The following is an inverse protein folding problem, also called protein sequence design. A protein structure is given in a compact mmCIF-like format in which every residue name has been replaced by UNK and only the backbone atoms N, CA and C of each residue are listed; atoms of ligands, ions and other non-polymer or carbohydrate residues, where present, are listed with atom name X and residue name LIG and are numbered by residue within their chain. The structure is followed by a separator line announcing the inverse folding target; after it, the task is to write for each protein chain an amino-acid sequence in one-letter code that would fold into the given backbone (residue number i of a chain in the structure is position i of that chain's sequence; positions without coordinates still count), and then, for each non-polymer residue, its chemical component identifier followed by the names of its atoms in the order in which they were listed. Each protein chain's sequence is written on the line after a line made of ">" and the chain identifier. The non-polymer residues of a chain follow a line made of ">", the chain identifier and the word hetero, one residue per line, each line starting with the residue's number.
data_IF_088981624381
#
_entry.id   IF_088981624381
#
_cell.length_a   1.000
_cell.length_b   1.000
_cell.length_c   1.000
_cell.angle_alpha   90.00
_cell.angle_beta   90.00
_cell.angle_gamma   90.00
#
_symmetry.space_group_name_H-M   'P 1'
#
loop_
_entity.id
_entity.type
_entity.pdbx_description
1 polymer ?
#
# COMPACT_ATOMS: atom_id res chain seq x y z
N UNK A 1 62.69 -21.00 21.53
CA UNK A 1 62.40 -19.72 21.35
C UNK A 1 62.28 -19.66 19.99
N UNK A 2 60.99 -20.14 18.95
CA UNK A 2 60.77 -19.73 17.26
C UNK A 2 59.25 -18.69 17.52
N UNK A 3 60.09 -17.76 16.95
CA UNK A 3 58.56 -16.78 17.00
C UNK A 3 57.88 -17.12 15.17
N UNK A 4 56.74 -17.20 15.48
CA UNK A 4 55.82 -17.61 14.62
C UNK A 4 55.31 -16.12 13.68
N UNK A 5 55.92 -15.47 12.72
CA UNK A 5 55.70 -15.05 12.46
C UNK A 5 54.05 -15.04 11.52
N UNK A 6 53.26 -14.08 11.45
CA UNK A 6 51.89 -13.49 11.38
C UNK A 6 52.04 -12.46 9.78
N UNK A 7 51.30 -12.84 8.70
CA UNK A 7 51.39 -12.19 7.54
C UNK A 7 50.62 -10.88 7.86
N UNK A 8 50.77 -10.11 7.59
CA UNK A 8 49.62 -8.85 8.02
C UNK A 8 48.97 -9.00 6.56
N UNK A 9 47.59 -9.24 6.70
CA UNK A 9 46.86 -8.73 5.33
C UNK A 9 46.62 -7.56 5.21
N UNK A 10 47.47 -7.55 3.79
CA UNK A 10 47.51 -6.29 2.95
C UNK A 10 45.87 -5.81 2.54
N UNK A 11 45.28 -5.37 3.00
CA UNK A 11 43.93 -4.67 2.30
C UNK A 11 44.20 -3.77 1.56
N UNK A 12 44.80 -4.34 0.01
CA UNK A 12 44.08 -3.47 -1.39
C UNK A 12 42.77 -3.47 -1.31
N UNK A 13 41.69 -3.02 -1.00
CA UNK A 13 40.69 -2.20 -1.35
C UNK A 13 40.83 -1.40 -2.66
N UNK A 14 40.91 -2.05 -3.81
CA UNK A 14 40.94 -1.15 -5.31
C UNK A 14 39.70 0.16 -4.81
N UNK A 15 39.57 0.44 -5.69
CA UNK A 15 39.18 2.25 -6.27
C UNK A 15 37.69 1.48 -6.24
N UNK A 16 36.52 0.83 -5.45
CA UNK A 16 35.41 0.65 -5.53
C UNK A 16 34.64 1.70 -6.83
N UNK A 17 34.24 1.06 -7.39
CA UNK A 17 32.79 2.15 -8.90
C UNK A 17 32.71 3.00 -7.74
N UNK A 18 31.91 4.05 -8.42
CA UNK A 18 31.02 4.88 -7.54
C UNK A 18 29.52 4.43 -7.49
N UNK A 19 28.69 4.21 -6.43
CA UNK A 19 27.35 3.76 -6.08
C UNK A 19 26.81 3.99 -7.71
N UNK A 20 25.73 3.15 -8.01
CA UNK A 20 25.03 3.45 -9.70
C UNK A 20 24.00 4.32 -8.87
N UNK A 21 23.88 5.60 -9.27
CA UNK A 21 22.65 6.82 -9.17
C UNK A 21 21.89 6.95 -10.41
N UNK A 22 20.37 6.63 -9.79
CA UNK A 22 19.24 6.59 -11.16
C UNK A 22 18.19 7.53 -10.71
N UNK A 23 17.97 8.29 -11.75
CA UNK A 23 16.74 9.88 -11.34
C UNK A 23 15.80 9.12 -10.54
N UNK A 24 15.25 9.96 -9.98
CA UNK A 24 13.70 9.56 -9.54
C UNK A 24 12.43 9.72 -10.22
N UNK A 25 12.12 8.62 -10.73
CA UNK A 25 10.94 8.39 -11.24
C UNK A 25 10.08 9.59 -10.74
N UNK A 26 9.22 10.08 -11.68
CA UNK A 26 8.41 11.52 -11.72
C UNK A 26 7.29 10.85 -10.36
N UNK A 27 6.78 9.71 -9.84
CA UNK A 27 5.85 9.13 -8.66
C UNK A 27 6.82 9.70 -7.78
N UNK A 28 7.92 9.02 -7.56
CA UNK A 28 8.66 9.16 -6.82
C UNK A 28 8.87 10.94 -6.33
N UNK A 29 9.33 11.50 -7.09
CA UNK A 29 9.69 12.53 -6.72
C UNK A 29 8.47 13.76 -6.30
N UNK A 30 7.47 13.65 -7.34
CA UNK A 30 6.27 14.49 -6.46
C UNK A 30 5.61 13.83 -5.10
N UNK A 31 5.88 12.49 -4.76
CA UNK A 31 5.82 12.04 -3.38
C UNK A 31 6.52 12.73 -2.47
N UNK A 32 8.08 12.17 -2.92
CA UNK A 32 8.67 13.51 -1.90
C UNK A 32 8.49 14.86 -2.10
N UNK A 33 8.03 15.35 -2.85
CA UNK A 33 7.77 16.35 -2.55
C UNK A 33 6.77 17.21 -1.43
N UNK A 34 5.85 16.09 -1.42
CA UNK A 34 4.42 16.05 -0.52
C UNK A 34 4.59 15.61 0.50
N UNK A 35 6.30 14.96 1.67
CA UNK A 35 6.12 14.57 2.53
C UNK A 35 5.84 15.52 3.74
N UNK A 36 4.78 14.80 4.70
CA UNK A 36 4.47 15.45 5.80
C UNK A 36 4.54 14.68 7.22
N UNK A 37 5.36 15.53 8.53
CA UNK A 37 5.80 14.34 9.50
C UNK A 37 4.60 14.25 10.30
N UNK A 38 3.50 14.71 10.68
CA UNK A 38 2.54 14.35 11.75
C UNK A 38 1.51 12.71 10.94
N UNK A 39 1.67 12.73 9.29
CA UNK A 39 1.02 11.70 8.36
C UNK A 39 1.88 11.27 7.42
N UNK A 40 3.02 10.45 7.89
CA UNK A 40 3.77 10.03 7.08
C UNK A 40 3.34 9.45 5.92
N UNK A 41 4.08 9.44 4.76
CA UNK A 41 4.18 8.28 3.42
C UNK A 41 4.61 6.92 3.95
N UNK A 42 3.88 6.06 4.86
CA UNK A 42 3.90 4.59 5.30
C UNK A 42 3.15 3.81 4.95
N UNK A 43 3.56 2.46 3.87
CA UNK A 43 2.63 1.66 3.77
C UNK A 43 3.68 0.32 4.89
N UNK A 44 2.90 -0.17 4.83
CA UNK A 44 3.37 -1.07 6.22
C UNK A 44 2.26 -2.81 5.86
N UNK A 45 3.25 -3.87 5.77
CA UNK A 45 2.24 -5.02 5.69
C UNK A 45 2.23 -5.73 7.03
N UNK A 46 1.27 -6.23 8.00
CA UNK A 46 1.30 -7.26 8.94
C UNK A 46 1.04 -8.55 8.52
N UNK A 47 1.55 -9.66 8.47
CA UNK A 47 1.50 -10.85 8.32
C UNK A 47 1.91 -11.82 9.46
N UNK A 48 0.42 -12.38 9.98
CA UNK A 48 0.15 -13.23 11.09
C UNK A 48 0.98 -14.89 10.66
N UNK A 49 2.12 -15.36 11.28
CA UNK A 49 2.18 -16.60 11.45
C UNK A 49 2.25 -17.44 13.16
N UNK A 50 1.64 -18.97 12.84
CA UNK A 50 1.27 -19.60 13.57
C UNK A 50 2.06 -20.00 14.50
N UNK A 51 3.61 -19.73 14.14
CA UNK A 51 5.02 -20.51 14.98
C UNK A 51 5.59 -19.38 15.22
N UNK A 52 7.05 -19.71 15.93
CA UNK A 52 7.78 -19.03 16.04
C UNK A 52 8.72 -18.66 14.97
N UNK A 53 9.60 -17.03 14.83
CA UNK A 53 10.56 -17.46 13.86
C UNK A 53 11.89 -17.22 14.83
N UNK A 54 13.18 -17.69 14.14
CA UNK A 54 14.40 -17.76 14.66
C UNK A 54 15.02 -16.68 14.10
N UNK A 55 14.88 -15.49 15.32
CA UNK A 55 15.82 -14.15 14.53
C UNK A 55 16.70 -14.51 13.37
N UNK A 56 18.23 -15.15 14.07
CA UNK A 56 19.64 -15.27 12.86
C UNK A 56 19.07 -15.74 11.60
N UNK A 57 18.19 -16.60 11.84
CA UNK A 57 17.51 -17.26 10.62
C UNK A 57 16.72 -16.14 9.56
N UNK A 58 15.81 -15.29 9.97
CA UNK A 58 15.35 -14.58 9.66
C UNK A 58 15.81 -13.14 8.96
N UNK A 59 17.30 -12.73 9.82
CA UNK A 59 18.07 -11.71 9.22
C UNK A 59 19.06 -12.14 8.30
N UNK A 60 19.49 -13.54 8.18
CA UNK A 60 19.78 -14.08 7.02
C UNK A 60 18.99 -14.25 5.90
N UNK A 61 17.72 -14.50 6.19
CA UNK A 61 16.86 -14.90 4.72
C UNK A 61 16.61 -13.63 4.32
N UNK A 62 16.08 -12.77 4.77
CA UNK A 62 16.09 -11.23 4.77
C UNK A 62 17.12 -9.90 3.91
N UNK A 63 18.42 -10.53 4.69
CA UNK A 63 19.51 -10.05 3.65
C UNK A 63 19.61 -10.96 2.59
N UNK A 64 19.68 -12.07 2.09
CA UNK A 64 19.30 -12.96 1.14
C UNK A 64 18.45 -12.24 -0.32
N UNK A 65 17.38 -11.80 0.62
CA UNK A 65 16.15 -11.54 -0.31
C UNK A 65 16.38 -10.02 -1.02
N UNK A 66 16.86 -9.09 -0.30
CA UNK A 66 17.46 -7.28 -0.08
C UNK A 66 18.60 -7.87 -1.59
N UNK A 67 19.47 -8.62 -1.68
CA UNK A 67 20.75 -9.29 -2.62
C UNK A 67 20.11 -9.47 -3.56
N UNK A 68 18.91 -10.06 -3.54
CA UNK A 68 18.49 -10.76 -4.47
C UNK A 68 17.21 -10.12 -5.34
N UNK A 69 16.79 -8.71 -4.80
CA UNK A 69 16.20 -7.67 -5.34
C UNK A 69 16.72 -6.12 -4.99
N UNK A 70 18.17 -6.17 -5.45
CA UNK A 70 18.87 -5.10 -5.59
C UNK A 70 18.71 -3.64 -5.26
N UNK A 71 17.09 -3.60 -6.03
CA UNK A 71 16.88 -1.93 -6.46
C UNK A 71 16.06 -1.61 -5.36
N UNK A 72 15.96 -2.79 -4.27
CA UNK A 72 15.33 -2.18 -3.02
C UNK A 72 16.84 -1.23 -1.89
N UNK A 73 18.06 -2.04 -2.42
CA UNK A 73 18.70 -0.98 -1.71
C UNK A 73 19.48 0.19 -2.01
N UNK A 74 18.73 0.84 -1.75
CA UNK A 74 18.51 2.04 -2.36
C UNK A 74 17.91 2.92 -1.17
N UNK A 75 18.90 4.49 -1.73
CA UNK A 75 19.12 5.62 -0.53
C UNK A 75 18.99 6.86 -1.71
N UNK A 76 18.04 8.07 -0.97
CA UNK A 76 18.07 9.37 -1.40
C UNK A 76 19.56 9.67 -1.16
N UNK A 77 20.33 9.91 -2.43
CA UNK A 77 21.35 10.66 -3.31
C UNK A 77 21.47 11.92 -1.95
N UNK A 78 22.56 12.19 -1.06
CA UNK A 78 23.20 13.04 -1.25
C UNK A 78 23.11 15.03 -2.20
N UNK A 79 23.08 16.04 -1.55
CA UNK A 79 23.33 16.91 -3.14
C UNK A 79 22.88 18.26 -2.28
N UNK A 80 22.69 19.26 -2.96
CA UNK A 80 22.81 20.69 -2.62
C UNK A 80 21.47 20.82 -2.79
N UNK A 81 20.98 22.32 -2.12
CA UNK A 81 19.74 22.39 -2.51
C UNK A 81 19.49 22.93 -3.66
N UNK A 82 20.45 23.65 -4.46
CA UNK A 82 19.82 23.76 -5.65
C UNK A 82 19.84 22.47 -7.01
N UNK A 83 20.14 21.65 -6.18
CA UNK A 83 20.38 19.95 -7.37
C UNK A 83 19.03 20.31 -8.40
N UNK A 84 19.18 19.85 -9.06
CA UNK A 84 18.20 19.59 -10.15
C UNK A 84 17.37 18.74 -10.44
N UNK A 85 18.12 17.87 -9.87
CA UNK A 85 17.19 16.26 -9.49
C UNK A 85 17.23 15.42 -8.78
N UNK A 86 16.29 14.75 -8.04
CA UNK A 86 17.05 13.49 -6.88
C UNK A 86 17.05 12.50 -7.58
N UNK A 87 18.05 12.29 -7.29
CA UNK A 87 18.55 10.57 -7.54
C UNK A 87 18.62 9.31 -6.41
N UNK A 88 17.88 8.14 -7.10
CA UNK A 88 18.33 7.06 -6.12
C UNK A 88 19.93 6.36 -6.23
N UNK A 89 20.40 6.79 -4.93
CA UNK A 89 21.65 5.70 -4.97
C UNK A 89 21.64 4.68 -4.81
N UNK A 90 22.16 3.05 -5.68
CA UNK A 90 21.74 1.96 -5.36
C UNK A 90 23.38 1.29 -4.46
N UNK A 91 23.05 1.15 -2.96
CA UNK A 91 24.39 0.11 -2.25
C UNK A 91 24.31 -1.33 -2.28
N UNK A 92 25.30 -2.03 -2.20
CA UNK A 92 25.14 -3.29 -2.13
C UNK A 92 25.08 -4.06 -1.06
N UNK A 93 25.31 -3.04 0.13
CA UNK A 93 24.76 -3.99 1.30
C UNK A 93 23.77 -3.04 2.41
N UNK A 94 23.04 -3.12 3.14
CA UNK A 94 22.49 -2.35 3.96
C UNK A 94 22.86 -1.14 4.82
N UNK A 95 22.69 0.26 4.59
CA UNK A 95 23.57 1.39 5.47
C UNK A 95 22.79 1.07 7.26
N UNK A 96 21.87 0.19 7.59
CA UNK A 96 21.28 0.07 8.33
C UNK A 96 20.77 -1.33 8.95
N UNK A 97 20.19 -1.72 9.82
CA UNK A 97 20.02 -3.28 9.89
C UNK A 97 18.27 -3.00 10.00
N UNK A 98 17.90 -3.80 8.52
CA UNK A 98 16.61 -3.87 8.32
C UNK A 98 15.30 -4.53 8.92
N UNK A 99 16.04 -5.43 10.21
CA UNK A 99 15.32 -6.42 10.77
C UNK A 99 15.04 -6.31 12.61
N UNK A 100 14.69 -6.06 12.83
CA UNK A 100 14.52 -5.41 14.08
C UNK A 100 13.34 -6.17 15.43
N UNK A 101 13.60 -6.75 16.31
CA UNK A 101 13.01 -7.97 17.15
C UNK A 101 12.86 -6.76 18.70
N UNK A 102 11.96 -6.29 18.49
CA UNK A 102 11.59 -5.72 19.82
C UNK A 102 11.66 -6.38 21.22
N UNK A 103 11.39 -5.84 22.22
CA UNK A 103 11.13 -6.73 23.21
C UNK A 103 10.03 -7.01 23.67
N UNK A 104 10.12 -8.20 24.46
CA UNK A 104 8.43 -9.00 24.66
C UNK A 104 7.99 -8.13 25.62
N UNK A 105 6.39 -7.07 25.56
CA UNK A 105 5.72 -6.16 25.86
C UNK A 105 4.42 -6.85 26.15
N UNK A 106 3.53 -6.43 26.82
CA UNK A 106 1.80 -6.72 26.77
C UNK A 106 1.59 -6.29 25.68
N UNK A 107 1.56 -5.14 25.06
CA UNK A 107 1.04 -4.68 23.87
C UNK A 107 1.79 -4.39 22.95
N UNK A 108 3.07 -5.31 22.50
CA UNK A 108 3.83 -5.22 21.36
C UNK A 108 3.41 -5.24 20.03
N UNK A 109 2.59 -5.63 19.49
CA UNK A 109 1.42 -5.57 18.39
C UNK A 109 0.79 -4.41 18.06
N UNK A 110 0.38 -3.45 19.49
CA UNK A 110 -0.16 -2.50 19.34
C UNK A 110 1.07 -1.43 18.60
N UNK A 111 1.63 -1.33 19.77
CA UNK A 111 3.41 -0.75 19.82
C UNK A 111 3.42 -1.03 18.15
N UNK A 112 3.97 -1.74 17.41
CA UNK A 112 4.47 -2.42 16.66
C UNK A 112 3.54 -1.81 15.43
N UNK A 113 2.12 -1.45 15.50
CA UNK A 113 0.99 -0.82 14.63
C UNK A 113 1.64 0.35 14.64
N UNK A 114 1.46 1.43 15.71
CA UNK A 114 1.61 2.67 16.22
C UNK A 114 2.86 3.03 15.43
N UNK A 115 4.28 2.43 15.92
CA UNK A 115 5.15 2.38 14.85
C UNK A 115 5.57 3.18 13.31
N UNK A 116 4.63 1.75 13.03
CA UNK A 116 4.29 1.60 11.29
C UNK A 116 3.69 3.03 11.11
N UNK A 117 3.04 3.29 11.32
CA UNK A 117 2.01 4.48 11.23
C UNK A 117 3.04 5.64 11.79
N UNK A 118 3.78 5.91 12.34
CA UNK A 118 4.56 7.17 12.57
C UNK A 118 5.56 7.44 12.15
N UNK A 119 6.00 6.10 12.31
CA UNK A 119 7.53 6.40 11.79
C UNK A 119 7.86 5.91 10.55
N UNK A 120 8.15 6.30 9.31
CA UNK A 120 8.32 6.48 8.34
C UNK A 120 10.32 5.76 8.27
N UNK A 121 10.52 4.39 7.54
CA UNK A 121 11.93 4.47 7.08
C UNK A 121 12.62 5.43 6.37
N UNK A 122 13.74 6.29 7.44
CA UNK A 122 14.21 7.31 6.36
C UNK A 122 14.64 6.86 5.06
N UNK A 123 14.47 7.39 3.78
CA UNK A 123 14.97 8.15 2.46
C UNK A 123 16.74 8.39 2.17
N UNK A 124 17.19 8.62 3.32
CA UNK A 124 18.76 8.67 3.44
C UNK A 124 19.27 7.37 4.18
N UNK A 125 18.69 6.64 4.34
CA UNK A 125 19.28 5.06 4.91
C UNK A 125 18.51 4.13 3.82
N UNK A 126 19.38 3.20 3.01
CA UNK A 126 19.12 1.84 2.57
C UNK A 126 19.07 0.62 3.59
N UNK A 127 17.91 -0.10 3.30
CA UNK A 127 16.53 0.17 2.97
C UNK A 127 15.64 0.99 2.97
N UNK A 128 14.71 1.79 2.39
CA UNK A 128 13.81 2.43 2.92
C UNK A 128 12.74 1.88 3.48
N UNK A 129 12.96 0.57 4.15
CA UNK A 129 12.03 -0.17 5.01
C UNK A 129 12.46 -0.86 6.09
N UNK A 130 11.51 -1.49 7.01
CA UNK A 130 11.63 -2.00 8.57
C UNK A 130 11.04 -2.88 8.46
N UNK A 131 11.57 -4.06 8.48
CA UNK A 131 11.14 -5.44 9.41
C UNK A 131 11.08 -5.50 10.68
N UNK A 132 9.82 -5.91 11.61
CA UNK A 132 9.73 -6.08 12.66
C UNK A 132 9.29 -7.23 12.87
N UNK A 133 9.63 -8.13 13.78
CA UNK A 133 9.33 -9.37 14.47
C UNK A 133 8.44 -9.02 15.73
N UNK A 134 7.39 -9.59 16.43
CA UNK A 134 6.52 -9.39 17.82
C UNK A 134 5.88 -10.73 17.72
N UNK A 135 6.26 -10.93 19.69
CA UNK A 135 5.14 -12.02 19.67
C UNK A 135 3.79 -12.06 19.62
N UNK A 136 2.98 -12.87 18.83
CA UNK A 136 1.49 -12.76 18.61
C UNK A 136 0.98 -13.21 20.23
N UNK A 137 0.18 -11.99 20.53
CA UNK A 137 -0.31 -12.32 21.66
C UNK A 137 -1.64 -13.68 22.15
N UNK A 138 -1.37 -14.53 22.96
CA UNK A 138 -2.07 -15.08 23.28
C UNK A 138 -1.75 -16.94 21.85
N UNK A 139 -1.74 -16.45 21.05
CA UNK A 139 -1.15 -17.78 19.67
C UNK A 139 0.58 -18.67 20.13
N UNK A 140 1.19 -18.02 20.45
CA UNK A 140 2.76 -18.30 20.62
C UNK A 140 3.59 -17.84 19.39
N UNK A 141 2.66 -17.39 18.04
CA UNK A 141 2.76 -17.04 16.93
C UNK A 141 3.55 -15.95 16.96
N UNK A 142 4.40 -15.70 15.78
CA UNK A 142 5.09 -14.01 15.49
C UNK A 142 4.33 -13.50 14.43
N UNK A 143 4.19 -12.27 14.65
CA UNK A 143 3.39 -11.00 13.90
C UNK A 143 4.92 -10.40 12.77
N UNK A 144 4.78 -10.08 11.99
CA UNK A 144 5.70 -9.58 10.70
C UNK A 144 4.77 -8.49 10.34
N UNK A 145 5.60 -7.44 10.74
CA UNK A 145 5.80 -5.69 10.27
C UNK A 145 6.42 -5.48 8.77
N UNK A 146 6.39 -5.58 7.80
CA UNK A 146 7.41 -4.50 7.26
C UNK A 146 6.27 -3.14 7.00
N UNK A 147 7.27 -2.44 7.30
CA UNK A 147 6.95 -1.02 7.54
C UNK A 147 7.88 -0.11 5.79
N UNK A 148 7.19 0.43 5.08
CA UNK A 148 7.61 0.75 3.71
C UNK A 148 7.93 2.52 3.63
N UNK A 149 8.44 2.98 3.31
CA UNK A 149 8.40 4.54 3.24
C UNK A 149 7.91 4.60 1.80
N UNK A 150 6.85 5.02 1.60
CA UNK A 150 6.21 4.81 0.34
C UNK A 150 6.32 5.64 -0.73
N UNK A 151 7.55 6.87 -0.49
CA UNK A 151 7.92 7.20 -1.65
C UNK A 151 8.96 6.47 -2.61
N UNK A 152 9.47 5.85 -2.25
CA UNK A 152 10.59 4.58 -2.44
C UNK A 152 9.52 3.67 -3.06
N UNK A 153 8.48 3.25 -2.61
CA UNK A 153 8.57 1.50 -2.81
C UNK A 153 6.88 1.47 -2.51
N UNK A 154 6.46 0.47 -3.85
CA UNK A 154 4.81 -0.26 -2.96
C UNK A 154 4.77 -1.02 -2.64
N UNK A 155 3.48 -1.47 -1.67
CA UNK A 155 3.13 -2.66 -1.16
C UNK A 155 3.34 -4.19 -1.81
N UNK A 156 3.00 -4.22 -3.11
CA UNK A 156 3.40 -4.95 -3.57
C UNK A 156 4.95 -5.54 -4.58
N UNK A 157 5.85 -4.75 -4.46
CA UNK A 157 7.18 -4.65 -4.60
C UNK A 157 7.34 -5.23 -3.40
N UNK A 158 7.01 -4.57 -2.06
CA UNK A 158 7.75 -5.35 -1.10
C UNK A 158 7.09 -6.86 -0.38
N UNK A 159 5.89 -7.02 -0.94
CA UNK A 159 5.31 -8.40 -0.46
C UNK A 159 6.16 -9.09 -1.61
N UNK A 160 6.60 -8.86 -2.16
CA UNK A 160 7.74 -9.61 -3.45
C UNK A 160 8.92 -9.95 -2.76
N UNK A 161 9.48 -8.99 -1.93
CA UNK A 161 10.62 -9.18 -1.20
C UNK A 161 10.30 -9.90 -0.22
N UNK A 162 9.49 -9.85 0.64
CA UNK A 162 8.90 -10.50 1.82
C UNK A 162 8.80 -12.05 1.38
N UNK A 163 8.30 -12.01 -0.11
CA UNK A 163 7.99 -13.49 -0.40
C UNK A 163 9.40 -14.49 -0.49
N UNK A 164 10.07 -13.91 -1.13
CA UNK A 164 11.90 -13.93 -1.15
C UNK A 164 12.31 -14.53 0.50
N UNK A 165 12.02 -13.73 1.38
CA UNK A 165 12.84 -13.52 2.55
C UNK A 165 12.15 -14.72 2.99
N UNK A 166 10.82 -15.00 2.83
CA UNK A 166 10.25 -16.47 3.44
C UNK A 166 10.31 -17.92 2.75
N UNK A 167 10.90 -18.00 1.39
CA UNK A 167 11.56 -18.53 0.87
C UNK A 167 12.63 -19.26 0.79
N UNK A 168 13.55 -17.83 1.56
CA UNK A 168 14.60 -18.36 1.73
C UNK A 168 15.18 -18.81 3.43
N UNK A 169 13.92 -18.39 3.86
CA UNK A 169 13.89 -18.76 5.72
C UNK A 169 13.32 -20.30 5.83
N UNK A 170 12.34 -20.89 4.71
CA UNK A 170 11.96 -22.02 4.57
C UNK A 170 12.59 -22.92 3.71
N UNK A 171 14.24 -22.73 3.54
CA UNK A 171 14.88 -23.79 2.95
C UNK A 171 14.24 -23.79 1.41
N UNK A 172 13.93 -23.26 0.88
CA UNK A 172 13.14 -23.34 -0.59
C UNK A 172 13.33 -22.42 -1.78
N UNK A 173 14.17 -22.97 -2.47
CA UNK A 173 13.86 -22.00 -4.00
C UNK A 173 13.21 -21.31 -4.07
N UNK A 174 13.68 -19.26 -4.89
CA UNK A 174 12.52 -18.85 -5.29
C UNK A 174 11.82 -18.55 -6.36
N UNK A 175 10.72 -19.81 -6.15
CA UNK A 175 10.09 -20.21 -7.36
C UNK A 175 8.98 -19.20 -7.55
N UNK A 176 8.62 -18.37 -8.71
CA UNK A 176 7.63 -17.24 -8.24
C UNK A 176 6.19 -17.87 -8.26
N UNK A 177 5.26 -17.74 -7.53
CA UNK A 177 3.55 -18.22 -7.93
C UNK A 177 3.35 -17.92 -9.59
N UNK A 178 3.10 -18.99 -10.21
CA UNK A 178 2.67 -18.64 -11.51
C UNK A 178 1.08 -17.32 -11.36
N UNK A 179 1.67 -16.55 -12.21
CA UNK A 179 0.83 -15.34 -12.16
C UNK A 179 -0.61 -15.63 -12.59
N UNK A 180 -1.89 -15.31 -12.34
CA UNK A 180 -3.19 -15.92 -12.05
C UNK A 180 -3.27 -15.37 -13.60
N UNK A 181 -3.27 -16.69 -14.44
CA UNK A 181 -3.89 -15.72 -15.91
C UNK A 181 -5.42 -15.20 -16.21
N UNK A 182 -4.94 -13.68 -16.74
CA UNK A 182 -5.87 -12.80 -16.93
C UNK A 182 -6.12 -12.67 -18.18
N UNK A 183 -7.27 -13.11 -18.63
CA UNK A 183 -7.92 -12.76 -20.09
C UNK A 183 -7.53 -11.43 -20.42
N UNK A 184 -7.42 -11.06 -21.81
CA UNK A 184 -7.16 -10.11 -21.85
C UNK A 184 -8.16 -9.16 -22.29
N UNK A 185 -8.61 -8.63 -21.41
CA UNK A 185 -10.29 -7.80 -21.58
C UNK A 185 -10.14 -7.19 -22.51
N UNK A 186 -11.10 -7.39 -23.58
CA UNK A 186 -11.59 -6.35 -24.97
C UNK A 186 -12.07 -4.82 -24.26
N UNK A 187 -11.63 -3.59 -24.40
CA UNK A 187 -11.70 -2.90 -24.20
C UNK A 187 -13.67 -1.98 -24.56
N UNK A 188 -13.90 -1.93 -23.17
CA UNK A 188 -15.69 -1.88 -23.98
C UNK A 188 -15.30 -0.44 -24.29
N UNK A 189 -16.76 0.28 -25.13
CA UNK A 189 -16.85 1.41 -25.62
C UNK A 189 -16.67 2.22 -24.54
N UNK A 190 -16.08 3.69 -24.57
CA UNK A 190 -16.03 4.79 -23.24
C UNK A 190 -17.85 4.51 -23.16
N UNK A 191 -18.19 4.40 -21.73
CA UNK A 191 -19.52 4.96 -20.53
C UNK A 191 -18.96 6.06 -20.27
N UNK A 192 -19.97 7.32 -20.37
CA UNK A 192 -20.20 8.69 -20.40
C UNK A 192 -18.98 8.71 -18.58
N UNK A 193 -18.26 9.43 -18.63
CA UNK A 193 -17.72 9.38 -17.42
C UNK A 193 -18.52 10.64 -16.91
N UNK A 194 -18.84 11.05 -15.71
CA UNK A 194 -19.66 12.14 -15.01
C UNK A 194 -18.55 13.24 -14.86
N UNK A 195 -18.64 14.33 -15.70
CA UNK A 195 -17.66 15.70 -15.62
C UNK A 195 -16.89 16.05 -14.42
N UNK A 196 -15.26 15.72 -14.31
CA UNK A 196 -14.85 15.67 -13.58
C UNK A 196 -14.36 17.33 -12.98
N UNK A 197 -14.86 18.37 -13.31
CA UNK A 197 -15.26 19.75 -13.32
C UNK A 197 -16.03 20.14 -11.60
N UNK A 198 -16.74 19.06 -11.17
CA UNK A 198 -17.48 19.14 -9.83
C UNK A 198 -16.37 18.36 -9.04
N UNK A 199 -16.43 19.79 -7.97
CA UNK A 199 -15.66 19.24 -6.38
C UNK A 199 -16.25 17.89 -6.24
N UNK A 200 -15.25 16.43 -5.73
CA UNK A 200 -16.27 15.37 -5.38
C UNK A 200 -16.82 15.71 -3.61
N UNK A 201 -17.52 14.31 -3.05
CA UNK A 201 -17.73 15.01 -1.70
C UNK A 201 -16.18 14.19 -0.91
N UNK A 202 -16.26 14.63 0.25
CA UNK A 202 -15.30 14.60 1.24
C UNK A 202 -16.17 13.81 2.24
N UNK A 203 -15.39 12.43 2.98
CA UNK A 203 -15.85 11.99 3.59
C UNK A 203 -16.34 13.23 4.89
N UNK A 204 -17.73 13.00 5.73
CA UNK A 204 -17.67 14.45 6.21
C UNK A 204 -17.00 13.99 7.92
N UNK A 205 -16.95 15.00 8.38
CA UNK A 205 -16.05 14.68 9.57
C UNK A 205 -16.95 14.49 10.34
N UNK A 206 -16.33 13.35 11.45
CA UNK A 206 -17.03 12.67 12.84
C UNK A 206 -16.36 13.55 13.68
N UNK A 207 -15.92 13.02 14.83
CA UNK A 207 -15.19 13.58 16.36
C UNK A 207 -13.66 13.21 16.03
N UNK A 208 -13.00 14.42 15.65
CA UNK A 208 -11.37 14.34 15.56
C UNK A 208 -11.19 14.16 17.24
N UNK A 209 -10.01 13.62 16.78
CA UNK A 209 -8.49 12.73 17.90
C UNK A 209 -8.07 14.43 18.13
N UNK A 210 -7.68 14.44 19.72
CA UNK A 210 -6.63 15.56 19.58
C UNK A 210 -5.39 15.45 19.40
N UNK A 211 -4.54 14.12 19.05
CA UNK A 211 -3.72 13.72 18.83
C UNK A 211 -3.81 14.02 17.21
N UNK A 212 -2.83 14.42 16.25
CA UNK A 212 -2.82 13.99 14.62
C UNK A 212 -2.03 12.80 14.59
N UNK A 213 -1.84 12.32 13.26
CA UNK A 213 -1.46 11.12 12.73
C UNK A 213 -2.43 10.54 12.58
N UNK A 214 -2.68 9.41 12.18
CA UNK A 214 -3.52 8.23 11.77
C UNK A 214 -3.67 7.31 12.61
N UNK A 215 -5.29 6.62 12.82
CA UNK A 215 -5.96 5.77 13.17
C UNK A 215 -5.85 4.39 12.36
N UNK A 216 -5.75 3.25 13.02
CA UNK A 216 -5.95 2.29 12.18
C UNK A 216 -7.08 1.32 13.38
N UNK A 217 -7.82 0.54 11.87
CA UNK A 217 -8.45 -0.38 11.99
C UNK A 217 -8.33 -1.57 11.41
N UNK A 218 -7.69 -2.57 11.73
CA UNK A 218 -7.73 -3.97 10.89
C UNK A 218 -8.89 -5.04 11.40
N UNK A 219 -9.19 -5.76 10.44
CA UNK A 219 -10.55 -7.16 10.66
C UNK A 219 -10.40 -7.89 9.58
N UNK A 220 -10.74 -8.78 10.25
CA UNK A 220 -10.97 -10.04 8.61
C UNK A 220 -12.52 -10.64 8.68
N UNK A 221 -12.62 -10.83 7.62
CA UNK A 221 -14.45 -11.15 6.90
C UNK A 221 -14.14 -12.47 6.02
N UNK A 222 -15.41 -12.49 5.84
CA UNK A 222 -15.70 -14.16 5.02
C UNK A 222 -15.01 -13.13 3.07
N UNK A 223 -14.67 -13.69 2.64
CA UNK A 223 -14.75 -12.90 0.72
C UNK A 223 -16.08 -13.19 0.46
N UNK A 224 -16.74 -12.30 0.33
CA UNK A 224 -17.98 -12.19 -0.63
C UNK A 224 -18.31 -12.97 -1.41
N UNK A 225 -19.55 -14.07 -1.44
CA UNK A 225 -20.06 -14.52 -2.20
C UNK A 225 -20.35 -13.77 -3.69
N UNK A 226 -20.09 -14.89 -4.62
CA UNK A 226 -20.74 -14.37 -5.99
C UNK A 226 -21.41 -15.27 -6.69
N UNK A 227 -22.38 -14.90 -7.54
CA UNK A 227 -22.97 -16.61 -7.96
C UNK A 227 -21.74 -16.48 -9.30
N UNK A 228 -22.37 -17.83 -9.94
CA UNK A 228 -21.23 -18.04 -10.89
C UNK A 228 -21.48 -17.57 -12.19
N UNK A 229 -20.74 -16.63 -13.15
CA UNK A 229 -21.34 -16.58 -13.69
C UNK A 229 -21.33 -14.86 -13.80
N UNK A 230 -21.12 -14.32 -13.03
CA UNK A 230 -22.24 -13.06 -11.91
C UNK A 230 -20.96 -12.14 -12.99
N UNK A 231 -21.67 -10.73 -13.84
CA UNK A 231 -20.86 -9.72 -14.67
C UNK A 231 -20.01 -8.90 -13.94
N UNK A 232 -19.74 -9.32 -12.46
CA UNK A 232 -19.11 -8.65 -11.63
C UNK A 232 -17.80 -9.07 -10.83
N UNK A 233 -17.02 -8.58 -10.00
CA UNK A 233 -15.77 -9.27 -9.71
C UNK A 233 -16.05 -8.93 -7.87
N UNK A 234 -15.07 -9.68 -6.77
CA UNK A 234 -14.83 -9.32 -5.65
C UNK A 234 -14.67 -7.85 -5.60
N UNK A 235 -13.45 -7.35 -6.16
CA UNK A 235 -12.66 -5.82 -6.41
C UNK A 235 -14.22 -4.67 -6.51
N UNK A 236 -15.37 -5.61 -7.42
CA UNK A 236 -16.70 -4.28 -7.64
C UNK A 236 -17.81 -4.23 -6.45
N UNK A 237 -17.31 -5.18 -5.83
CA UNK A 237 -18.41 -5.37 -4.39
C UNK A 237 -17.61 -5.06 -3.42
N UNK A 238 -16.24 -4.58 -3.08
CA UNK A 238 -15.66 -3.58 -2.26
C UNK A 238 -15.70 -2.42 -3.22
N UNK A 239 -15.52 -2.23 -4.12
CA UNK A 239 -16.16 -0.98 -4.55
C UNK A 239 -17.35 -0.54 -4.12
N UNK A 240 -18.45 -0.97 -4.44
CA UNK A 240 -19.77 -1.26 -4.16
C UNK A 240 -20.10 -0.74 -3.17
N UNK A 241 -19.55 -1.24 -1.60
CA UNK A 241 -19.86 -1.00 -0.34
C UNK A 241 -19.02 -0.17 0.34
N UNK A 242 -17.67 0.14 -0.55
CA UNK A 242 -17.40 1.78 -0.43
C UNK A 242 -18.00 2.97 -0.32
N UNK A 243 -18.32 2.61 -2.46
CA UNK A 243 -19.67 3.74 -2.10
C UNK A 243 -20.53 4.36 -1.45
N UNK A 244 -21.47 2.87 -0.66
CA UNK A 244 -22.58 2.84 -0.05
C UNK A 244 -21.92 3.40 1.63
N UNK A 245 -21.25 2.50 1.94
CA UNK A 245 -19.98 3.21 3.55
C UNK A 245 -20.07 4.83 3.67
N UNK A 246 -19.73 5.24 2.17
CA UNK A 246 -19.39 6.36 2.50
C UNK A 246 -20.25 7.59 2.25
N UNK A 247 -21.36 7.00 1.51
CA UNK A 247 -22.64 7.75 1.15
C UNK A 247 -23.67 7.90 2.70
N UNK A 248 -23.66 6.54 3.73
CA UNK A 248 -24.35 6.26 4.68
C UNK A 248 -23.68 7.11 5.64
N UNK A 249 -22.53 7.31 5.53
CA UNK A 249 -21.48 8.42 6.63
C UNK A 249 -22.03 9.84 6.23
N UNK A 250 -21.87 9.81 4.89
CA UNK A 250 -22.23 11.87 4.81
C UNK A 250 -23.59 11.92 4.99
N UNK A 251 -24.53 11.24 4.57
CA UNK A 251 -25.94 11.22 5.19
C UNK A 251 -26.14 11.52 6.93
N UNK A 252 -25.66 10.61 7.40
CA UNK A 252 -25.90 10.86 8.90
C UNK A 252 -25.16 11.63 9.36
N UNK A 253 -24.23 12.62 8.94
CA UNK A 253 -23.45 14.19 8.59
C UNK A 253 -24.21 15.09 8.47
N UNK A 254 -24.52 14.88 7.76
CA UNK A 254 -25.57 16.61 7.08
C UNK A 254 -24.83 16.77 5.73
N UNK A 255 -23.67 15.56 5.18
CA UNK A 255 -23.22 16.64 3.92
C UNK A 255 -24.18 16.41 2.92
N UNK A 256 -24.18 17.60 1.96
CA UNK A 256 -24.88 17.59 0.85
C UNK A 256 -23.96 16.83 -0.56
N UNK A 257 -25.75 15.65 -0.60
CA UNK A 257 -24.80 15.04 -1.79
C UNK A 257 -23.77 15.23 -3.07
N UNK A 258 -22.89 14.84 -3.39
CA UNK A 258 -21.98 15.16 -4.26
C UNK A 258 -21.52 13.98 -5.26
N UNK A 259 -20.33 14.01 -6.18
CA UNK A 259 -20.57 13.05 -6.77
C UNK A 259 -19.09 12.27 -5.98
N UNK A 260 -19.41 11.03 -5.75
CA UNK A 260 -17.97 10.00 -5.04
C UNK A 260 -16.62 9.92 -5.79
N UNK A 261 -15.98 10.24 -5.84
CA UNK A 261 -14.77 9.52 -6.18
C UNK A 261 -13.57 8.38 -5.53
N UNK A 262 -13.54 7.58 -5.94
CA UNK A 262 -12.63 6.39 -5.35
C UNK A 262 -11.28 6.03 -6.02
N UNK A 263 -10.21 6.58 -5.21
CA UNK A 263 -9.03 6.06 -5.79
C UNK A 263 -9.04 4.98 -6.29
N UNK A 264 -8.45 4.15 -6.88
CA UNK A 264 -8.09 2.21 -6.76
C UNK A 264 -7.17 2.67 -7.87
N UNK A 265 -5.50 2.00 -6.51
CA UNK A 265 -4.60 1.88 -7.55
C UNK A 265 -4.69 0.45 -8.17
N UNK A 266 -4.06 0.35 -9.45
CA UNK A 266 -3.97 -0.65 -10.32
C UNK A 266 -2.00 -1.08 -10.88
N UNK A 267 -1.72 -2.62 -10.40
CA UNK A 267 -0.93 -2.79 -10.87
C UNK A 267 -0.71 -3.56 -12.06
N UNK A 268 0.02 -3.47 -12.72
CA UNK A 268 0.19 -3.48 -14.43
C UNK A 268 1.44 -4.80 -14.35
N UNK A 269 2.32 -4.73 -13.27
CA UNK A 269 3.50 -5.61 -13.34
C UNK A 269 3.16 -7.19 -13.36
N UNK A 270 3.82 -7.80 -14.18
CA UNK A 270 3.76 -9.16 -14.17
C UNK A 270 4.79 -10.02 -12.24
N UNK A 271 3.68 -10.40 -11.59
CA UNK A 271 4.20 -10.87 -10.63
C UNK A 271 4.45 -12.12 -10.23
N UNK A 272 6.45 -12.05 -11.55
CA UNK A 272 7.17 -13.03 -11.10
C UNK A 272 8.44 -12.92 -10.27
N UNK A 273 9.94 -13.51 -10.99
CA UNK A 273 10.76 -13.31 -9.71
C UNK A 273 11.76 -11.90 -10.27
N UNK A 274 11.26 -11.62 -11.54
CA UNK A 274 11.76 -10.65 -11.97
C UNK A 274 11.04 -9.77 -12.29
N UNK A 275 9.71 -9.73 -11.04
CA UNK A 275 9.00 -8.23 -11.08
C UNK A 275 9.87 -6.86 -10.67
N UNK A 276 9.39 -5.84 -11.37
CA UNK A 276 10.16 -4.71 -11.13
C UNK A 276 10.04 -4.16 -9.59
N UNK A 277 11.74 -3.77 -8.82
CA UNK A 277 10.80 -3.29 -7.73
C UNK A 277 11.09 -1.68 -7.61
N UNK A 278 10.29 -1.39 -6.80
CA UNK A 278 9.85 0.34 -6.66
C UNK A 278 8.02 0.53 -7.09
N UNK A 279 7.94 2.00 -7.12
CA UNK A 279 6.67 2.48 -7.34
C UNK A 279 6.01 2.28 -8.96
N UNK A 280 4.82 1.30 -9.25
CA UNK A 280 4.69 0.52 -10.33
C UNK A 280 2.95 0.84 -10.44
N UNK A 281 2.45 1.04 -9.03
CA UNK A 281 1.26 1.24 -9.13
C UNK A 281 0.45 2.70 -10.09
N UNK A 282 -0.22 2.58 -10.71
CA UNK A 282 -0.86 3.78 -11.40
C UNK A 282 -2.15 3.81 -10.70
N UNK A 283 -2.76 4.88 -10.52
CA UNK A 283 -4.12 5.32 -9.84
C UNK A 283 -5.19 5.49 -10.63
N UNK A 284 -6.06 4.98 -10.46
CA UNK A 284 -7.37 5.07 -11.59
C UNK A 284 -8.94 5.57 -10.52
N UNK A 285 -9.41 6.68 -10.91
CA UNK A 285 -10.47 7.38 -10.19
C UNK A 285 -11.89 6.44 -10.78
N UNK A 286 -12.40 5.68 -9.61
CA UNK A 286 -13.95 5.11 -9.94
C UNK A 286 -14.84 6.68 -9.39
N UNK A 287 -15.97 7.27 -10.46
CA UNK A 287 -16.55 8.08 -10.01
C UNK A 287 -17.89 7.58 -10.09
N UNK A 288 -19.15 7.79 -8.89
CA UNK A 288 -20.63 7.95 -8.57
C UNK A 288 -20.89 8.98 -8.79
N UNK A 289 -22.41 9.15 -9.40
CA UNK A 289 -22.99 10.48 -9.38
C UNK A 289 -23.79 10.55 -7.99
N UNK A 290 -24.09 11.65 -7.94
CA UNK A 290 -24.94 12.04 -6.43
C UNK A 290 -26.14 11.11 -6.43
N UNK A 291 -26.45 10.28 -5.44
CA UNK A 291 -27.68 9.29 -5.11
C UNK A 291 -27.82 7.89 -6.52
N UNK A 292 -26.35 7.81 -6.80
CA UNK A 292 -25.79 6.63 -7.59
C UNK A 292 -25.70 5.28 -6.64
N UNK A 293 -25.23 5.45 -5.54
CA UNK A 293 -24.97 4.36 -4.69
C UNK A 293 -26.22 4.84 -3.32
N UNK A 294 -26.91 3.55 -4.21
CA UNK A 294 -28.16 2.97 -3.79
C UNK A 294 -28.36 1.65 -3.08
N UNK A 295 -28.26 1.06 -1.89
CA UNK A 295 -29.07 -0.18 -1.56
C UNK A 295 -29.51 -1.47 -2.89
N UNK A 296 -30.63 -0.64 -2.70
CA UNK A 296 -32.53 -0.49 -3.11
C UNK A 296 -32.19 -1.23 -4.58
N UNK A 297 -31.00 -0.45 -5.04
CA UNK A 297 -30.57 -0.91 -6.69
C UNK A 297 -29.42 -1.63 -6.68
N UNK A 298 -28.84 -2.79 -5.77
CA UNK A 298 -27.57 -3.24 -6.00
C UNK A 298 -26.96 -3.94 -6.90
N UNK A 299 -28.44 -4.90 -7.88
CA UNK A 299 -27.39 -5.63 -9.11
C UNK A 299 -26.84 -4.57 -10.22
N UNK A 300 -27.87 -2.96 -10.08
CA UNK A 300 -27.61 -1.86 -10.93
C UNK A 300 -26.39 -1.69 -11.00
N UNK A 301 -25.89 -0.60 -9.73
CA UNK A 301 -24.66 -0.63 -8.72
C UNK A 301 -23.45 -1.66 -9.02
N UNK A 302 -23.25 -3.04 -8.94
CA UNK A 302 -22.18 -3.83 -9.12
C UNK A 302 -22.29 -3.92 -10.86
N UNK A 303 -23.19 -3.91 -11.53
CA UNK A 303 -23.49 -3.89 -13.03
C UNK A 303 -22.08 -2.79 -13.29
N UNK A 304 -22.87 -1.25 -13.25
CA UNK A 304 -22.12 -0.27 -13.76
C UNK A 304 -20.77 -0.08 -13.08
N UNK A 305 -20.93 -0.24 -11.68
CA UNK A 305 -19.12 -0.45 -10.80
C UNK A 305 -18.31 -1.79 -11.81
N UNK A 306 -18.94 -2.47 -12.24
CA UNK A 306 -18.03 -3.71 -13.00
C UNK A 306 -17.63 -3.01 -14.25
N UNK A 307 -18.39 -2.52 -15.06
CA UNK A 307 -18.14 -1.78 -16.35
C UNK A 307 -17.34 -0.90 -16.25
N UNK A 308 -17.09 0.31 -15.11
CA UNK A 308 -16.26 1.22 -14.84
C UNK A 308 -14.64 1.09 -14.74
N UNK A 309 -14.98 -0.17 -13.53
CA UNK A 309 -13.76 -0.80 -13.39
C UNK A 309 -12.81 -1.49 -14.76
N UNK A 310 -13.50 -2.15 -15.11
CA UNK A 310 -13.26 -3.29 -16.42
C UNK A 310 -12.57 -2.00 -17.13
N UNK A 311 -13.42 -0.71 -17.55
CA UNK A 311 -12.74 0.56 -18.52
C UNK A 311 -11.64 1.01 -17.97
N UNK A 312 -11.78 0.95 -17.07
CA UNK A 312 -10.34 1.84 -16.28
C UNK A 312 -8.93 0.94 -16.73
N UNK A 313 -9.05 -0.25 -16.08
CA UNK A 313 -8.37 -0.96 -16.23
C UNK A 313 -7.93 -1.46 -17.29
N UNK A 314 -8.48 -1.45 -18.56
CA UNK A 314 -8.27 -1.62 -19.93
C UNK A 314 -7.34 -0.29 -20.35
N UNK A 315 -6.96 0.60 -19.92
CA UNK A 315 -6.89 1.78 -20.40
C UNK A 315 -5.16 2.24 -20.05
N UNK A 316 -4.25 2.00 -20.98
CA UNK A 316 -3.00 1.98 -20.43
C UNK A 316 -2.58 3.67 -19.95
N UNK A 317 -2.14 4.21 -19.34
CA UNK A 317 -1.78 5.64 -18.72
C UNK A 317 -0.80 5.70 -17.81
N UNK A 318 -0.34 6.92 -18.28
CA UNK A 318 0.77 6.89 -17.02
C UNK A 318 0.58 7.18 -15.63
N UNK A 319 1.83 7.00 -14.56
CA UNK A 319 0.87 6.59 -13.37
C UNK A 319 0.70 7.90 -13.03
N UNK A 320 1.16 9.10 -13.45
CA UNK A 320 0.84 10.50 -13.02
C UNK A 320 0.30 11.12 -14.41
N UNK A 321 -1.00 11.92 -14.63
CA UNK A 321 -1.23 12.80 -15.68
C UNK A 321 0.11 13.47 -16.70
N UNK A 322 0.14 13.81 -17.85
CA UNK A 322 1.17 14.48 -18.62
C UNK A 322 1.51 15.70 -18.13
N UNK A 323 0.72 16.48 -17.04
CA UNK A 323 1.53 17.15 -16.76
C UNK A 323 2.48 17.22 -15.52
N UNK A 324 2.35 15.66 -14.95
CA UNK A 324 3.38 15.97 -13.99
C UNK A 324 4.61 15.50 -14.25
N UNK A 325 5.40 15.29 -15.60
CA UNK A 325 6.25 15.44 -15.84
C UNK A 325 6.84 16.90 -15.78
N UNK A 326 6.12 18.18 -16.45
CA UNK A 326 6.29 19.23 -15.83
C UNK A 326 6.87 19.63 -14.93
N UNK A 327 5.88 19.30 -14.11
CA UNK A 327 6.69 19.12 -12.60
C UNK A 327 7.42 19.05 -11.91
N UNK A 328 8.18 18.15 -12.92
CA UNK A 328 9.91 17.32 -12.21
C UNK A 328 10.76 17.33 -13.32
N UNK A 329 10.53 18.51 -14.28
CA UNK A 329 11.13 19.18 -15.28
C UNK A 329 12.83 19.64 -14.37
N UNK A 330 13.95 19.19 -15.20
CA UNK A 330 15.19 19.95 -14.28
C UNK A 330 15.48 21.04 -14.77
N UNK A 331 14.59 21.83 -15.25
CA UNK A 331 14.78 23.02 -15.56
C UNK A 331 15.27 24.30 -14.83
N UNK A 332 14.28 23.78 -13.51
CA UNK A 332 14.28 24.45 -12.10
C UNK A 332 14.79 23.64 -10.65
N UNK A 333 15.86 24.35 -10.11
CA UNK A 333 16.00 23.67 -8.62
C UNK A 333 14.99 22.73 -8.25
N UNK A 334 15.02 21.70 -7.45
CA UNK A 334 14.26 20.89 -7.15
C UNK A 334 13.42 21.68 -5.53
N UNK A 335 14.22 22.33 -5.03
CA UNK A 335 13.66 23.44 -3.81
C UNK A 335 12.58 24.41 -4.13
N UNK A 336 12.34 24.80 -5.69
CA UNK A 336 11.90 25.52 -6.00
C UNK A 336 10.29 24.77 -6.53
N UNK A 337 10.47 23.44 -7.37
CA UNK A 337 9.57 22.62 -7.48
C UNK A 337 8.82 21.64 -6.38
N UNK A 338 9.45 21.80 -5.56
CA UNK A 338 8.92 20.84 -4.28
C UNK A 338 8.16 22.41 -3.46
N UNK A 339 8.15 23.41 -3.68
CA UNK A 339 7.39 24.99 -3.72
C UNK A 339 5.99 24.57 -4.49
N UNK A 340 7.00 24.68 -5.60
CA UNK A 340 5.15 24.84 -6.54
C UNK A 340 4.85 23.41 -6.25
N UNK A 341 5.13 22.18 -6.20
CA UNK A 341 4.05 21.01 -6.03
C UNK A 341 3.21 21.35 -4.91
N UNK A 342 3.51 21.76 -4.11
CA UNK A 342 3.32 21.95 -2.66
C UNK A 342 1.93 22.63 -2.90
N UNK A 343 2.10 24.16 -4.02
CA UNK A 343 1.18 25.18 -3.80
C UNK A 343 0.20 24.58 -4.80
N UNK A 344 0.15 24.03 -5.31
CA UNK A 344 -0.58 23.05 -6.30
C UNK A 344 -1.53 22.37 -5.44
N UNK A 345 -0.65 21.32 -4.91
CA UNK A 345 -1.58 20.44 -4.36
C UNK A 345 -2.66 20.99 -2.87
N UNK A 346 -2.41 21.98 -2.63
CA UNK A 346 -3.16 23.03 -1.76
C UNK A 346 -4.16 23.56 -2.59
N UNK A 347 -4.02 23.83 -3.53
CA UNK A 347 -4.55 24.57 -4.53
C UNK A 347 -5.65 23.25 -5.24
N UNK A 348 -5.11 22.71 -5.43
CA UNK A 348 -5.89 21.02 -5.98
C UNK A 348 -6.96 20.46 -5.28
N UNK A 349 -6.30 20.49 -3.73
CA UNK A 349 -7.09 20.06 -2.69
C UNK A 349 -8.69 19.65 -2.33
N UNK A 350 -9.71 20.80 -3.11
CA UNK A 350 -10.90 20.12 -2.75
C UNK A 350 -11.32 19.24 -4.16
N UNK A 351 -10.55 19.20 -5.13
CA UNK A 351 -10.87 18.12 -6.51
C UNK A 351 -9.84 16.58 -6.20
N UNK A 352 -9.49 16.74 -4.96
CA UNK A 352 -8.88 15.15 -4.53
C UNK A 352 -10.07 14.01 -4.32
N UNK A 353 -9.83 12.62 -4.74
CA UNK A 353 -10.81 12.14 -4.18
C UNK A 353 -10.98 11.94 -3.03
N UNK A 354 -12.18 11.11 -2.58
CA UNK A 354 -13.27 11.09 -1.71
C UNK A 354 -12.46 10.12 -0.66
N UNK A 355 -11.61 9.01 -1.13
CA UNK A 355 -11.53 7.93 -0.73
C UNK A 355 -10.37 6.97 -1.20
N UNK A 356 -9.41 6.01 -0.85
CA UNK A 356 -8.66 5.74 -1.23
C UNK A 356 -8.80 3.69 -1.34
N UNK A 357 -9.45 3.57 -2.01
CA UNK A 357 -9.86 2.38 -1.86
C UNK A 357 -8.47 1.13 -2.26
N UNK A 358 -7.46 0.17 -1.80
CA UNK A 358 -6.46 -0.73 -2.58
C UNK A 358 -6.85 -1.67 -2.06
N UNK A 359 -7.12 -2.22 -3.19
CA UNK A 359 -7.48 -3.94 -3.32
C UNK A 359 -6.30 -4.74 -4.15
N UNK A 360 -5.48 -5.20 -2.94
CA UNK A 360 -4.00 -6.56 -3.20
C UNK A 360 -4.98 -7.38 -4.10
N UNK A 361 -5.71 -7.69 -3.96
CA UNK A 361 -6.58 -8.91 -3.99
C UNK A 361 -6.31 -10.29 -3.10
N UNK A 362 -5.50 -11.44 -3.99
CA UNK A 362 -5.18 -13.05 -3.25
C UNK A 362 -3.89 -12.72 -3.54
N UNK A 363 -3.60 -12.94 -2.19
CA UNK A 363 -1.42 -12.72 -2.18
C UNK A 363 -1.28 -13.72 -2.71
N UNK A 364 -0.58 -13.71 -4.39
CA UNK A 364 0.56 -14.67 -5.03
C UNK A 364 0.88 -15.64 -4.47
N UNK A 365 1.46 -15.37 -3.29
CA UNK A 365 3.04 -16.02 -2.76
C UNK A 365 2.45 -16.80 -1.43
N UNK A 366 2.85 -18.09 -1.29
CA UNK A 366 2.66 -19.12 0.12
C UNK A 366 2.66 -17.68 1.37
N UNK A 367 3.95 -17.09 1.56
CA UNK A 367 4.51 -16.60 2.65
C UNK A 367 4.73 -17.94 3.57
N UNK A 368 5.30 -18.84 3.58
CA UNK A 368 5.49 -20.27 4.28
C UNK A 368 7.19 -19.88 4.72
N UNK A 369 6.97 -19.75 6.06
CA UNK A 369 8.22 -19.68 6.64
C UNK A 369 9.10 -21.22 7.24
N UNK A 370 8.46 -22.09 6.65
CA UNK A 370 9.09 -23.26 7.07
C UNK A 370 7.70 -23.85 8.18
N UNK A 371 8.50 -25.09 8.52
CA UNK A 371 7.72 -26.28 9.75
C UNK A 371 7.45 -25.10 11.07
N UNK A 372 8.36 -24.71 11.30
CA UNK A 372 8.83 -24.38 12.85
C UNK A 372 7.79 -22.66 13.05
N UNK A 373 8.22 -22.01 11.95
CA UNK A 373 7.12 -20.67 11.34
C UNK A 373 5.77 -20.97 11.08
N UNK A 374 5.78 -21.88 9.78
CA UNK A 374 4.40 -22.35 9.16
C UNK A 374 4.27 -21.26 8.27
N UNK A 375 2.85 -21.38 7.35
CA UNK A 375 2.25 -20.45 6.30
C UNK A 375 1.53 -19.03 6.83
N UNK A 376 1.68 -18.13 6.37
CA UNK A 376 0.92 -17.04 6.69
C UNK A 376 -0.73 -17.31 6.80
N UNK A 377 -1.69 -17.06 8.11
CA UNK A 377 -2.28 -17.23 8.45
C UNK A 377 -3.41 -16.10 7.85
N UNK A 378 -3.28 -14.72 8.30
CA UNK A 378 -3.69 -13.79 7.61
C UNK A 378 -2.51 -12.75 6.97
N UNK A 379 -2.79 -11.56 6.10
CA UNK A 379 -2.28 -10.66 5.75
C UNK A 379 -3.10 -9.38 5.85
N UNK A 380 -2.60 -8.16 6.61
CA UNK A 380 -3.42 -6.91 5.84
C UNK A 380 -2.18 -6.02 5.46
N UNK A 381 -2.76 -5.23 4.32
CA UNK A 381 -2.35 -3.83 4.24
C UNK A 381 -2.46 -2.53 4.96
N UNK A 382 -1.92 -1.74 5.09
CA UNK A 382 -1.98 -0.37 5.14
C UNK A 382 -1.35 0.92 4.77
N UNK A 383 -2.28 1.49 3.70
CA UNK A 383 -1.75 2.85 2.98
C UNK A 383 -1.95 4.01 3.66
N UNK A 384 -1.10 5.02 3.40
CA UNK A 384 -1.27 6.51 3.94
C UNK A 384 -2.90 6.92 3.38
N UNK A 385 -3.38 7.64 4.80
CA UNK A 385 -4.89 8.36 5.18
C UNK A 385 -4.22 9.92 5.20
N UNK A 386 -3.75 10.59 4.61
CA UNK A 386 -3.49 11.69 4.11
C UNK A 386 -4.92 12.98 4.38
N UNK A 387 -4.80 13.86 4.69
CA UNK A 387 -5.70 15.07 4.39
C UNK A 387 -5.11 15.68 2.81
N UNK A 388 -6.19 16.18 2.35
CA UNK A 388 -7.90 16.31 2.81
C UNK A 388 -7.90 14.78 2.24
N UNK A 389 -7.75 13.69 1.62
CA UNK A 389 -8.71 12.90 1.36
C UNK A 389 -9.41 11.87 2.61
N UNK A 390 -8.20 12.21 3.75
CA UNK A 390 -7.87 11.21 5.37
C UNK A 390 -8.78 9.99 5.23
N UNK A 391 -9.31 9.13 4.72
CA UNK A 391 -9.62 7.76 5.20
C UNK A 391 -9.02 7.10 3.56
N UNK A 392 -8.54 5.88 3.83
CA UNK A 392 -8.35 4.74 3.38
C UNK A 392 -8.60 3.42 3.69
N UNK A 393 -8.97 2.48 2.88
CA UNK A 393 -9.05 0.87 2.74
C UNK A 393 -8.54 0.02 1.59
N UNK A 394 -7.71 -0.59 2.64
CA UNK A 394 -7.01 -1.66 1.71
C UNK A 394 -7.37 -3.12 2.22
N UNK A 395 -7.32 -3.51 0.69
CA UNK A 395 -7.87 -5.61 1.31
C UNK A 395 -7.38 -6.12 1.08
N UNK A 396 -6.97 -7.58 1.22
CA UNK A 396 -6.02 -8.26 0.71
C UNK A 396 -7.25 -9.85 0.76
N UNK A 397 -6.55 -10.91 0.42
CA UNK A 397 -7.24 -12.53 0.34
C UNK A 397 -5.90 -13.27 0.85
N UNK A 398 -5.92 -13.57 2.26
CA UNK A 398 -5.03 -15.29 2.17
C UNK A 398 -5.76 -16.17 2.89
N UNK A 399 -5.43 -17.16 2.75
CA UNK A 399 -6.23 -18.28 3.58
C UNK A 399 -7.71 -18.84 3.35
N UNK A 400 -8.41 -18.00 2.60
CA UNK A 400 -9.71 -18.01 2.23
C UNK A 400 -10.31 -17.07 2.97
N UNK A 401 -9.33 -15.67 3.80
CA UNK A 401 -10.83 -14.55 4.22
C UNK A 401 -10.02 -13.82 3.81
N UNK A 402 -10.81 -12.65 3.64
CA UNK A 402 -10.83 -11.41 3.74
C UNK A 402 -10.17 -10.28 4.76
N UNK A 403 -9.12 -9.80 4.55
CA UNK A 403 -8.17 -8.97 5.45
C UNK A 403 -8.76 -7.63 4.85
N UNK A 404 -8.83 -6.75 5.94
CA UNK A 404 -9.49 -5.42 5.86
C UNK A 404 -8.69 -4.43 6.75
N UNK A 405 -8.00 -3.34 6.15
CA UNK A 405 -7.80 -2.18 7.34
C UNK A 405 -8.26 -1.15 6.50
N UNK A 406 -8.72 -0.51 7.93
CA UNK A 406 -9.22 0.91 7.66
C UNK A 406 -8.00 1.71 8.00
N UNK A 407 -7.48 2.97 7.66
CA UNK A 407 -6.98 3.77 8.19
C UNK A 407 -7.00 5.30 7.53
N UNK A 408 -7.08 6.50 8.79
CA UNK A 408 -7.74 7.54 8.75
C UNK A 408 -7.24 8.47 9.36
N UNK A 409 -7.36 9.46 8.94
CA UNK A 409 -6.65 10.76 9.96
C UNK A 409 -7.08 11.25 10.85
N UNK A 410 -6.45 11.13 12.33
CA UNK A 410 -7.54 11.63 13.32
C UNK A 410 -7.96 12.92 13.34
N UNK A 411 -7.45 13.68 12.91
CA UNK A 411 -7.88 15.08 12.12
C UNK A 411 -9.14 15.41 11.79
N UNK A 412 -9.67 14.19 11.03
CA UNK A 412 -10.85 13.43 10.56
C UNK A 412 -12.07 13.27 12.00
N UNK A 413 -11.42 11.63 12.06
CA UNK A 413 -12.16 10.82 12.38
C UNK A 413 -11.99 10.22 13.61
N UNK A 414 -12.47 10.10 14.99
CA UNK A 414 -11.93 9.54 15.82
C UNK A 414 -12.26 7.61 15.86
N UNK A 415 -11.15 6.73 16.98
CA UNK A 415 -11.68 5.11 16.83
C UNK A 415 -13.09 4.91 16.61
N UNK A 416 -13.61 5.89 17.47
CA UNK A 416 -15.75 5.67 17.29
C UNK A 416 -15.72 5.30 16.23
N UNK A 417 -15.30 6.37 15.19
CA UNK A 417 -15.64 6.84 13.84
C UNK A 417 -15.22 5.73 13.25
N UNK A 418 -13.99 5.49 13.10
CA UNK A 418 -13.60 4.33 12.65
C UNK A 418 -13.96 3.10 12.31
N UNK A 419 -14.85 2.86 13.74
CA UNK A 419 -15.56 1.10 14.07
C UNK A 419 -16.93 1.53 13.39
N UNK A 420 -17.65 2.39 13.40
CA UNK A 420 -18.77 2.23 13.01
C UNK A 420 -18.60 2.53 11.11
N UNK A 421 -17.83 3.50 10.59
CA UNK A 421 -17.65 3.17 8.99
C UNK A 421 -16.99 1.38 9.17
N UNK A 422 -16.06 0.72 9.80
CA UNK A 422 -16.02 -0.82 9.66
C UNK A 422 -17.51 -1.56 9.79
N UNK A 423 -18.30 -0.96 10.29
CA UNK A 423 -19.37 -1.83 10.70
C UNK A 423 -20.95 -1.39 9.14
N UNK A 424 -20.69 0.30 8.75
CA UNK A 424 -21.25 0.07 7.72
C UNK A 424 -20.51 -0.66 6.48
N UNK A 425 -19.19 -0.80 6.33
CA UNK A 425 -18.59 -1.83 5.29
C UNK A 425 -18.66 -3.38 5.09
N UNK A 426 -19.15 -3.76 6.31
CA UNK A 426 -19.21 -5.22 6.60
C UNK A 426 -20.99 -4.88 5.77
N UNK A 427 -21.88 -3.91 6.54
CA UNK A 427 -23.52 -4.55 6.46
C UNK A 427 -23.16 -4.28 4.90
N UNK A 428 -22.92 -3.06 4.07
CA UNK A 428 -23.02 -3.22 2.67
C UNK A 428 -22.09 -3.98 1.83
N UNK A 429 -21.41 -4.82 1.91
CA UNK A 429 -20.63 -6.33 1.81
C UNK A 429 -21.22 -6.85 1.59
N UNK A 430 -21.92 -7.83 2.82
CA UNK A 430 -23.09 -8.75 2.80
C UNK A 430 -24.11 -8.46 1.81
N UNK A 431 -24.59 -6.79 1.94
CA UNK A 431 -25.49 -6.55 0.74
C UNK A 431 -25.24 -6.64 -0.42
N UNK A 432 -23.95 -6.86 -1.00
CA UNK A 432 -23.69 -7.58 -2.24
C UNK A 432 -23.66 -8.59 -3.14
N UNK A 433 -23.79 -9.71 -2.06
CA UNK A 433 -23.98 -10.81 -1.52
C UNK A 433 -25.38 -11.40 -2.16
N UNK A 434 -26.04 -10.71 -2.06
CA UNK A 434 -28.17 -11.03 -2.33
C UNK A 434 -28.63 -10.51 -3.06
N UNK A 435 -27.43 -9.98 -4.22
CA UNK A 435 -28.05 -8.54 -5.17
C UNK A 435 -28.33 -9.53 -5.97
N UNK A 436 -28.37 -10.99 -6.57
CA UNK A 436 -29.05 -11.91 -7.43
C UNK A 436 -30.09 -12.88 -6.91
N UNK A 437 -31.28 -12.34 -5.55
CA UNK A 437 -32.25 -13.10 -5.15
C UNK A 437 -33.70 -12.39 -5.85
N UNK A 438 -33.38 -10.76 -6.11
CA UNK A 438 -34.47 -9.95 -6.87
C UNK A 438 -34.79 -9.84 -7.89
N UNK A 439 -34.16 -10.78 -8.90
CA UNK A 439 -34.59 -10.38 -10.30
C UNK A 439 -35.91 -11.41 -10.69
N UNK A 440 -37.09 -10.57 -11.12
CA UNK A 440 -37.89 -11.26 -11.38
C UNK A 440 -37.94 -12.07 -12.44
#
# INVERSE_FOLDING_TARGET
>A
MTTLDHPARDGTGGPGHPPARIPFPVVDEVARHCLQDEEPETVHIEVHLPGRLDPDRLRTAFAGALRRHPRILMREAAGPWYRRRYEWELTEDPDVEAVRFPPPERDALKHARDRALREAPPLTAAPPVRLEAVAAPGTGGTVLFLTINHTALDGPACLRVLATAAELYGGRDNSPAAPPTRAAARAPGATGTPSTWSPPARVARGTPEPSPGNGLLVEEFAVPRRPGGAPYTVNDQLMAATALMITHWNREHGARPRPLRITMPVDDRTRGTDMPIGNGTRLVEVTFAPGEPDASRMPELLRRTAERTRALKGVTRPQLGRGAALLTSPVAPVAWRAAFTRGLRRAAGPWTSTVLLSNIGRIPYALDFGEEAGRASAVWFSAPARMPRGLTVTTASTAGRLHVAFRWSRTLLSHGDGSHLRDLFEHYLHATEHATESAP
#
